data_IF_968821767158
#
_entry.id   IF_968821767158
#
_cell.length_a   1.000
_cell.length_b   1.000
_cell.length_c   1.000
_cell.angle_alpha   90.00
_cell.angle_beta   90.00
_cell.angle_gamma   90.00
#
_symmetry.space_group_name_H-M   'P 1'
#
loop_
_entity.id
_entity.type
_entity.pdbx_description
1 polymer ?
#
# COMPACT_ATOMS: atom_id res chain seq x y z
N UNK A 1 -8.84 22.90 5.84
CA UNK A 1 -8.74 21.30 6.04
C UNK A 1 -8.28 21.89 8.21
N UNK A 2 -9.33 21.00 8.91
CA UNK A 2 -8.28 20.79 10.23
C UNK A 2 -7.86 19.66 10.21
N UNK A 3 -6.50 19.48 11.02
CA UNK A 3 -6.37 18.62 11.26
C UNK A 3 -6.02 18.21 12.53
N UNK A 4 -6.34 16.80 13.32
CA UNK A 4 -5.55 16.09 14.50
C UNK A 4 -4.48 15.46 14.66
N UNK A 5 -3.90 15.47 15.30
CA UNK A 5 -2.52 14.73 15.19
C UNK A 5 -2.16 13.95 16.53
N UNK A 6 -1.93 12.54 16.72
CA UNK A 6 -2.15 11.56 17.43
C UNK A 6 -0.67 10.73 17.22
N UNK A 7 0.15 10.78 18.70
CA UNK A 7 0.93 9.99 18.39
C UNK A 7 2.25 10.13 19.22
N UNK A 8 3.25 8.96 19.16
CA UNK A 8 4.40 9.29 19.72
C UNK A 8 5.98 9.47 19.25
N UNK A 9 5.80 9.42 17.68
CA UNK A 9 6.93 9.52 16.79
C UNK A 9 7.32 10.59 16.81
N UNK A 10 8.44 11.27 16.71
CA UNK A 10 9.30 12.63 16.17
C UNK A 10 9.02 12.90 14.35
N UNK A 11 9.20 11.77 14.31
CA UNK A 11 9.30 11.69 12.62
C UNK A 11 8.28 12.83 12.06
N UNK A 12 6.72 12.91 12.73
CA UNK A 12 5.48 13.74 12.15
C UNK A 12 6.21 15.37 12.47
N UNK A 13 6.59 16.05 13.29
CA UNK A 13 6.80 17.09 13.57
C UNK A 13 7.15 18.19 12.30
N UNK A 14 7.82 16.96 11.24
CA UNK A 14 7.76 18.35 10.15
C UNK A 14 6.58 18.70 9.35
N UNK A 15 5.99 17.65 9.34
CA UNK A 15 4.56 17.80 8.61
C UNK A 15 3.57 19.10 9.98
N UNK A 16 3.57 18.66 10.93
CA UNK A 16 3.35 19.50 12.20
C UNK A 16 3.34 20.72 11.52
N UNK A 17 4.97 21.16 11.98
CA UNK A 17 5.35 22.61 11.77
C UNK A 17 4.48 22.81 10.07
N UNK A 18 4.68 22.47 9.39
CA UNK A 18 3.95 22.86 7.83
C UNK A 18 2.63 22.79 7.71
N UNK A 19 1.56 21.96 8.89
CA UNK A 19 0.69 22.37 9.07
C UNK A 19 0.10 23.76 9.61
N UNK A 20 0.56 23.89 10.94
CA UNK A 20 0.98 25.21 11.52
C UNK A 20 0.74 26.39 11.05
N UNK A 21 2.14 26.26 10.19
CA UNK A 21 2.53 27.51 8.80
C UNK A 21 1.77 27.94 7.54
N UNK A 22 0.42 26.70 7.18
CA UNK A 22 0.07 27.03 6.57
C UNK A 22 -1.49 27.99 6.43
N UNK A 23 -1.47 28.90 5.80
CA UNK A 23 -2.78 29.51 5.81
C UNK A 23 -3.81 29.09 5.88
N UNK A 24 -4.13 27.61 4.88
CA UNK A 24 -5.60 27.04 4.82
C UNK A 24 -5.99 26.21 5.60
N UNK A 25 -4.72 25.43 6.16
CA UNK A 25 -5.03 24.39 7.47
C UNK A 25 -4.83 24.81 8.74
N UNK A 26 -5.80 24.04 9.58
CA UNK A 26 -5.50 24.31 10.86
C UNK A 26 -4.57 23.25 11.42
N UNK A 27 -4.25 23.50 12.44
CA UNK A 27 -4.09 21.74 13.68
C UNK A 27 -4.24 22.85 15.29
N UNK A 28 -5.05 22.27 16.04
CA UNK A 28 -6.07 22.53 17.28
C UNK A 28 -5.80 21.85 18.10
N UNK A 29 -5.96 20.20 18.11
CA UNK A 29 -5.86 19.47 18.80
C UNK A 29 -5.06 18.64 18.73
N UNK A 30 -4.46 17.75 19.65
CA UNK A 30 -3.31 16.60 19.43
C UNK A 30 -3.15 15.80 20.47
N UNK A 31 -2.99 14.61 20.56
CA UNK A 31 -2.36 14.03 21.52
C UNK A 31 -1.08 13.28 20.94
N UNK A 32 -0.35 14.11 21.90
CA UNK A 32 0.99 13.32 21.57
C UNK A 32 1.54 12.66 23.08
N UNK A 33 2.53 11.52 23.03
CA UNK A 33 3.34 11.08 24.35
C UNK A 33 5.02 11.11 24.03
N UNK A 34 5.70 10.16 24.88
CA UNK A 34 6.96 10.49 24.90
C UNK A 34 8.20 11.35 23.92
N UNK A 35 8.34 10.83 23.46
CA UNK A 35 9.70 11.91 22.54
C UNK A 35 8.86 12.99 21.87
N UNK A 36 7.72 12.87 20.79
CA UNK A 36 6.92 13.69 20.33
C UNK A 36 6.48 15.19 21.29
N UNK A 37 5.64 14.77 22.61
CA UNK A 37 5.34 15.44 23.63
C UNK A 37 6.81 17.20 24.08
N UNK A 38 7.61 16.33 24.13
CA UNK A 38 9.24 16.50 24.28
C UNK A 38 9.17 18.20 23.09
N UNK A 39 9.45 17.17 21.84
CA UNK A 39 9.89 17.81 20.39
C UNK A 39 8.68 19.19 20.12
N UNK A 40 7.37 18.74 20.46
CA UNK A 40 6.15 19.89 20.33
C UNK A 40 6.26 21.25 21.43
N UNK A 41 6.79 20.76 22.29
CA UNK A 41 6.92 21.49 23.53
C UNK A 41 8.18 22.56 23.26
N UNK A 42 9.05 21.93 22.64
CA UNK A 42 9.94 22.58 22.30
C UNK A 42 9.92 23.50 21.14
N UNK A 43 9.49 23.08 20.08
CA UNK A 43 8.91 23.87 19.11
C UNK A 43 8.33 24.70 19.17
N UNK A 44 7.34 24.95 20.83
CA UNK A 44 6.30 26.21 20.76
C UNK A 44 5.79 26.86 20.19
N UNK A 45 4.70 25.59 19.86
CA UNK A 45 3.51 25.11 18.34
C UNK A 45 2.02 25.00 19.60
N UNK A 46 1.25 26.20 19.48
CA UNK A 46 0.01 26.53 20.29
C UNK A 46 -0.97 25.54 19.93
N UNK A 47 -0.77 24.05 20.07
CA UNK A 47 -1.67 22.95 20.55
C UNK A 47 -2.59 22.87 21.57
N UNK A 48 -3.55 22.37 21.44
CA UNK A 48 -4.51 22.02 22.54
C UNK A 48 -3.96 20.47 22.58
N UNK A 49 -3.32 20.32 23.31
CA UNK A 49 -2.93 18.70 24.15
C UNK A 49 -4.08 17.85 24.93
N UNK A 50 -4.73 16.79 24.24
CA UNK A 50 -6.05 16.29 24.89
C UNK A 50 -4.65 14.76 25.52
N UNK A 51 -5.68 14.30 26.59
CA UNK A 51 -5.73 13.11 27.30
C UNK A 51 -5.49 11.89 26.55
N UNK A 52 -6.47 11.35 26.06
CA UNK A 52 -6.67 10.47 25.30
C UNK A 52 -6.13 10.70 23.45
N UNK A 53 -5.96 9.84 22.85
CA UNK A 53 -5.57 9.85 21.66
C UNK A 53 -7.04 9.87 20.74
N UNK A 54 -8.04 9.52 21.60
CA UNK A 54 -9.41 9.39 21.02
C UNK A 54 -10.16 10.85 20.72
N UNK A 55 -9.75 11.49 22.12
CA UNK A 55 -10.24 13.13 22.16
C UNK A 55 -10.15 14.05 21.07
N UNK A 56 -8.65 13.45 20.66
CA UNK A 56 -7.94 14.85 20.13
C UNK A 56 -8.74 14.48 18.59
N UNK A 57 -9.03 13.54 18.13
CA UNK A 57 -9.94 13.42 16.81
C UNK A 57 -11.33 13.49 16.88
N UNK A 58 -11.82 13.21 18.14
CA UNK A 58 -13.59 13.37 18.12
C UNK A 58 -13.88 15.01 18.91
N UNK A 59 -12.80 16.06 18.77
CA UNK A 59 -13.03 17.19 19.05
C UNK A 59 -14.01 17.77 17.41
N UNK A 60 -14.60 18.63 17.67
CA UNK A 60 -15.12 19.18 16.95
C UNK A 60 -14.63 19.95 15.98
N UNK A 61 -14.91 19.74 14.63
CA UNK A 61 -14.31 20.39 13.18
C UNK A 61 -12.90 20.13 13.19
N UNK A 62 -12.58 18.69 13.49
CA UNK A 62 -11.06 18.21 12.88
C UNK A 62 -11.46 17.42 11.80
N UNK A 63 -10.83 17.25 10.79
CA UNK A 63 -11.43 16.51 9.37
C UNK A 63 -10.41 16.02 9.02
N UNK A 64 -9.19 15.72 9.36
CA UNK A 64 -8.47 14.65 9.01
C UNK A 64 -7.32 14.29 10.23
N UNK A 65 -7.19 13.25 10.72
CA UNK A 65 -5.95 12.75 11.76
C UNK A 65 -5.01 12.34 11.39
N UNK A 66 -3.87 12.52 11.74
CA UNK A 66 -2.54 11.99 11.62
C UNK A 66 -2.23 11.11 12.46
N UNK A 67 -2.04 9.69 12.73
CA UNK A 67 -1.87 8.39 13.14
C UNK A 67 -0.22 8.37 13.19
N UNK A 68 0.70 8.86 14.34
CA UNK A 68 1.63 8.78 13.84
C UNK A 68 2.54 8.04 15.43
N UNK A 69 2.15 6.14 15.07
CA UNK A 69 2.61 5.33 16.58
C UNK A 69 3.70 4.72 16.23
N UNK A 70 4.31 4.05 16.94
CA UNK A 70 5.13 2.79 16.57
C UNK A 70 4.52 1.48 16.68
N UNK A 71 3.27 1.54 17.33
CA UNK A 71 2.86 0.16 17.42
C UNK A 71 1.62 0.02 16.42
N UNK A 72 1.56 -1.07 15.40
CA UNK A 72 1.12 -1.26 14.34
C UNK A 72 -0.32 -1.84 14.82
N UNK A 73 -0.81 -2.22 15.77
CA UNK A 73 -2.10 -2.84 15.90
C UNK A 73 -2.97 -1.85 16.75
N UNK A 74 -2.34 -0.72 17.87
CA UNK A 74 -2.20 1.00 17.79
C UNK A 74 -3.27 1.83 16.60
N UNK A 75 -2.23 1.59 15.52
CA UNK A 75 -2.20 2.26 14.60
C UNK A 75 -4.13 2.02 13.63
N UNK A 76 -3.89 0.70 13.65
CA UNK A 76 -4.84 -0.16 13.35
C UNK A 76 -6.56 0.42 14.07
N UNK A 77 -6.14 -0.13 15.44
CA UNK A 77 -7.73 0.22 16.21
C UNK A 77 -7.81 2.12 16.05
N UNK A 78 -6.86 2.63 16.10
CA UNK A 78 -7.08 4.55 15.75
C UNK A 78 -7.56 4.62 14.49
N UNK A 79 -6.84 4.00 13.50
CA UNK A 79 -7.37 4.14 12.06
C UNK A 79 -9.04 3.80 12.08
N UNK A 80 -9.53 2.62 12.27
CA UNK A 80 -10.76 2.35 12.36
C UNK A 80 -12.00 3.02 13.32
N UNK A 81 -11.54 3.54 15.05
CA UNK A 81 -12.35 4.11 15.42
C UNK A 81 -12.19 5.93 14.79
N UNK A 82 -11.27 6.77 14.02
CA UNK A 82 -11.31 7.43 13.31
C UNK A 82 -12.13 7.15 12.40
N UNK A 83 -11.76 6.56 11.03
CA UNK A 83 -12.84 6.11 10.02
C UNK A 83 -14.48 6.55 10.76
N UNK A 84 -14.48 6.05 11.61
CA UNK A 84 -16.14 5.57 12.14
C UNK A 84 -16.83 6.67 12.61
N UNK A 85 -15.59 7.85 13.05
CA UNK A 85 -15.89 8.95 13.67
C UNK A 85 -16.34 10.18 12.42
N UNK A 86 -16.10 9.72 11.35
CA UNK A 86 -16.10 10.58 9.90
C UNK A 86 -14.95 11.35 9.52
N UNK A 87 -14.02 10.76 9.91
CA UNK A 87 -12.84 11.84 9.62
C UNK A 87 -11.93 10.92 8.62
N UNK A 88 -11.25 11.09 8.04
CA UNK A 88 -9.87 11.14 6.95
C UNK A 88 -8.89 10.82 7.96
N UNK A 89 -7.95 9.59 7.70
CA UNK A 89 -7.12 8.70 7.99
C UNK A 89 -5.58 9.06 7.52
N UNK A 90 -4.53 9.85 7.64
CA UNK A 90 -2.95 10.03 7.44
C UNK A 90 -2.42 9.02 8.21
N UNK A 91 -1.60 8.19 7.88
CA UNK A 91 -0.97 7.08 8.74
C UNK A 91 0.24 7.68 8.19
N UNK A 92 1.29 7.52 9.39
CA UNK A 92 2.95 7.34 9.21
C UNK A 92 3.24 5.72 9.41
N UNK A 93 3.80 5.27 8.53
CA UNK A 93 4.06 4.03 8.44
C UNK A 93 5.27 3.67 9.73
N UNK A 94 5.10 2.66 10.68
CA UNK A 94 5.89 2.71 11.69
C UNK A 94 6.93 1.36 11.01
N UNK A 95 8.42 1.92 11.94
CA UNK A 95 9.08 0.89 11.23
C UNK A 95 8.81 -0.63 11.51
N UNK A 96 8.19 -1.20 11.93
CA UNK A 96 7.52 -2.52 12.41
C UNK A 96 6.59 -2.77 11.33
N UNK A 97 6.16 -2.07 10.56
CA UNK A 97 5.21 -2.40 9.69
C UNK A 97 5.29 -3.94 8.72
N UNK A 98 4.53 -4.50 8.26
CA UNK A 98 4.48 -6.06 7.25
C UNK A 98 3.49 -5.44 6.15
N UNK A 99 3.63 -6.50 5.10
CA UNK A 99 2.49 -6.97 4.57
C UNK A 99 1.10 -7.52 5.28
N UNK A 100 1.18 -7.93 6.24
CA UNK A 100 -0.11 -8.05 7.04
C UNK A 100 -0.65 -6.69 7.47
N UNK A 101 0.28 -5.79 7.62
CA UNK A 101 -0.57 -4.11 8.21
C UNK A 101 -0.79 -3.73 7.26
N UNK A 102 -0.26 -3.56 6.08
CA UNK A 102 -0.67 -3.14 5.04
C UNK A 102 -2.25 -3.51 4.08
N UNK A 103 -2.42 -4.80 4.25
CA UNK A 103 -3.76 -5.87 4.16
C UNK A 103 -4.61 -4.78 5.24
N UNK A 104 -4.71 -5.80 6.36
CA UNK A 104 -5.72 -4.94 6.99
C UNK A 104 -6.03 -3.05 7.20
N UNK A 105 -4.90 -2.31 6.76
CA UNK A 105 -5.36 -0.91 6.42
C UNK A 105 -6.14 -0.87 4.93
N UNK A 106 -5.95 -1.78 4.03
CA UNK A 106 -6.70 -1.93 2.86
C UNK A 106 -7.76 -2.03 3.01
N UNK A 107 -8.70 -3.20 4.17
CA UNK A 107 -9.95 -3.71 4.37
C UNK A 107 -10.36 -2.52 5.32
N UNK A 108 -9.68 -2.01 5.82
CA UNK A 108 -10.53 -0.75 7.04
C UNK A 108 -10.93 0.32 5.67
N UNK A 109 -9.97 0.44 4.39
CA UNK A 109 -10.56 1.63 3.53
C UNK A 109 -11.43 0.44 2.93
N UNK A 110 -11.62 -0.51 2.29
CA UNK A 110 -12.46 -1.11 2.27
C UNK A 110 -14.24 -0.85 2.57
N UNK A 111 -14.16 -0.90 3.66
CA UNK A 111 -15.29 -0.32 5.09
C UNK A 111 -15.56 0.91 5.15
N UNK A 112 -14.72 1.81 4.78
CA UNK A 112 -14.68 3.32 5.34
C UNK A 112 -15.43 4.11 4.28
N UNK A 113 -15.97 5.29 4.52
CA UNK A 113 -16.77 5.90 3.33
C UNK A 113 -15.49 7.68 3.51
N UNK A 114 -14.07 6.67 4.20
CA UNK A 114 -13.40 8.49 4.29
C UNK A 114 -12.12 7.64 3.81
N UNK A 115 -11.13 8.57 3.52
CA UNK A 115 -9.78 8.45 2.83
C UNK A 115 -8.79 8.16 4.18
N UNK A 116 -8.11 7.17 3.62
CA UNK A 116 -6.67 6.55 4.40
C UNK A 116 -5.80 6.63 3.39
N UNK A 117 -4.57 7.39 4.04
CA UNK A 117 -3.60 7.80 3.36
C UNK A 117 -1.86 7.50 3.97
N UNK A 118 -1.84 5.98 3.66
CA UNK A 118 -0.30 6.06 4.03
C UNK A 118 0.95 7.23 3.50
N UNK A 119 1.11 7.37 4.49
CA UNK A 119 2.57 8.39 4.00
C UNK A 119 3.63 8.02 4.05
N UNK A 120 4.00 7.58 2.38
CA UNK A 120 5.34 6.54 1.48
C UNK A 120 6.43 7.59 1.39
N UNK A 121 7.43 6.70 0.77
CA UNK A 121 8.44 7.65 0.29
C UNK A 121 7.78 8.22 -0.96
N UNK A 122 7.07 7.81 -2.08
CA UNK A 122 6.85 8.65 -2.92
C UNK A 122 6.23 10.18 -2.27
N UNK A 123 5.54 10.23 -1.13
CA UNK A 123 4.98 11.50 -0.79
C UNK A 123 6.43 12.99 -0.92
N UNK A 124 7.51 12.65 -0.91
CA UNK A 124 8.60 12.99 -0.92
C UNK A 124 9.31 14.04 -2.29
N UNK A 125 8.42 13.23 -3.73
CA UNK A 125 8.81 13.30 -4.67
C UNK A 125 7.95 14.97 -4.71
N UNK A 126 8.64 15.74 -5.39
CA UNK A 126 8.38 16.54 -5.71
C UNK A 126 7.56 17.20 -7.24
N UNK A 127 8.09 16.42 -8.28
CA UNK A 127 7.79 16.32 -9.22
C UNK A 127 6.11 15.22 -9.50
N UNK A 128 6.13 14.54 -8.48
CA UNK A 128 4.68 14.36 -8.55
C UNK A 128 3.95 15.37 -8.30
N UNK A 129 2.92 15.73 -9.01
CA UNK A 129 1.87 16.37 -8.98
C UNK A 129 0.90 16.51 -7.56
N UNK A 130 0.03 17.30 -7.40
CA UNK A 130 -0.36 17.85 -6.06
C UNK A 130 -1.42 17.02 -6.36
N UNK A 131 -2.12 16.26 -7.62
CA UNK A 131 -3.05 15.65 -8.29
C UNK A 131 -2.93 14.23 -8.89
N UNK A 132 -1.89 13.71 -9.14
CA UNK A 132 -1.68 12.44 -9.67
C UNK A 132 -1.17 11.37 -8.56
N UNK A 133 -1.37 10.19 -8.36
CA UNK A 133 -0.73 9.20 -8.32
C UNK A 133 0.56 8.70 -8.50
N UNK A 134 0.73 8.92 -9.97
CA UNK A 134 1.96 8.79 -11.07
C UNK A 134 2.50 9.73 -11.80
N UNK A 135 3.48 9.97 -11.79
CA UNK A 135 4.61 10.34 -12.13
C UNK A 135 4.32 10.45 -14.18
N UNK A 136 4.43 9.42 -14.38
CA UNK A 136 4.55 8.68 -15.95
C UNK A 136 3.23 8.02 -16.23
N UNK A 137 2.09 8.22 -17.25
CA UNK A 137 1.26 7.35 -17.19
C UNK A 137 1.67 6.49 -17.95
N UNK A 138 3.07 6.44 -18.68
CA UNK A 138 3.57 5.28 -20.18
C UNK A 138 4.79 5.32 -19.65
N UNK A 139 5.56 3.85 -19.26
CA UNK A 139 6.85 3.79 -19.30
C UNK A 139 7.45 4.57 -20.36
N UNK A 140 7.83 5.86 -20.25
CA UNK A 140 9.21 6.35 -21.16
C UNK A 140 10.04 5.31 -21.69
N UNK A 141 11.43 5.57 -22.82
CA UNK A 141 11.79 4.51 -22.75
C UNK A 141 12.71 4.64 -22.22
N UNK A 142 12.88 4.34 -21.12
CA UNK A 142 14.14 4.64 -19.85
C UNK A 142 15.12 3.23 -19.89
N UNK A 143 16.03 3.04 -19.95
CA UNK A 143 17.08 1.80 -19.57
C UNK A 143 17.36 1.73 -18.94
N UNK A 144 17.32 2.66 -17.27
CA UNK A 144 17.56 1.96 -16.71
C UNK A 144 17.06 3.39 -15.21
N UNK A 145 17.03 2.62 -14.08
CA UNK A 145 16.59 3.85 -12.88
C UNK A 145 17.50 3.38 -12.04
N UNK A 146 18.16 4.55 -11.22
CA UNK A 146 19.30 4.50 -10.09
C UNK A 146 18.78 5.15 -8.93
N UNK A 147 18.15 4.86 -7.62
CA UNK A 147 18.08 5.25 -6.84
C UNK A 147 19.17 5.29 -5.26
N UNK A 148 19.76 6.54 -5.09
CA UNK A 148 20.71 6.21 -4.20
C UNK A 148 20.68 7.07 -3.06
N UNK A 149 20.62 7.00 -1.60
CA UNK A 149 20.37 7.02 -0.38
C UNK A 149 21.26 6.47 0.75
N UNK A 150 21.43 7.82 1.51
CA UNK A 150 21.88 7.24 2.89
C UNK A 150 21.01 7.31 4.25
N UNK A 151 21.63 6.82 4.99
CA UNK A 151 20.74 6.21 6.60
C UNK A 151 21.63 7.19 7.39
N UNK A 152 20.70 8.08 8.49
CA UNK A 152 21.41 8.71 8.99
C UNK A 152 22.10 8.50 10.40
N UNK A 153 21.37 7.36 10.52
CA UNK A 153 21.90 5.94 12.11
C UNK A 153 21.88 4.66 11.45
N UNK A 154 23.53 4.06 11.87
CA UNK A 154 23.17 2.49 11.57
C UNK A 154 22.40 1.96 12.61
N UNK A 155 21.15 2.17 12.52
CA UNK A 155 20.01 0.82 12.99
C UNK A 155 19.90 0.40 12.44
N UNK A 156 18.87 -0.96 12.46
CA UNK A 156 18.41 -1.52 11.99
C UNK A 156 17.41 -1.14 11.33
N UNK A 157 16.44 -0.93 12.38
CA UNK A 157 14.89 -0.03 12.07
C UNK A 157 14.77 1.04 10.88
N UNK A 158 15.50 2.23 11.02
CA UNK A 158 15.75 2.79 10.60
C UNK A 158 16.28 2.87 9.16
N UNK A 159 17.24 1.55 8.69
CA UNK A 159 17.44 1.09 7.37
C UNK A 159 16.32 0.70 6.99
N UNK A 160 15.19 -0.26 7.72
CA UNK A 160 14.59 -0.82 7.19
C UNK A 160 13.18 0.38 6.76
N UNK A 161 13.34 1.30 7.47
CA UNK A 161 11.98 2.14 7.16
C UNK A 161 12.55 3.43 5.71
N UNK A 162 13.47 3.66 6.13
CA UNK A 162 14.46 4.18 4.67
C UNK A 162 14.40 2.67 3.46
N UNK A 163 14.34 1.63 3.20
CA UNK A 163 14.30 0.52 2.71
C UNK A 163 12.71 0.94 1.84
N UNK A 164 11.44 1.14 2.72
CA UNK A 164 9.83 0.84 2.74
C UNK A 164 10.03 2.29 1.64
N UNK A 165 10.97 3.58 2.07
CA UNK A 165 10.27 4.68 1.75
C UNK A 165 11.03 4.60 0.28
N UNK A 166 11.86 3.69 0.05
CA UNK A 166 12.67 3.73 -1.39
C UNK A 166 11.92 2.85 -2.31
N UNK A 167 11.50 1.70 -1.78
CA UNK A 167 10.78 0.84 -2.43
C UNK A 167 9.28 1.09 -2.88
N UNK A 168 8.93 2.07 -2.37
CA UNK A 168 7.43 2.70 -2.79
C UNK A 168 7.48 3.83 -3.75
N UNK A 169 9.05 4.30 -4.48
CA UNK A 169 9.28 5.05 -5.64
C UNK A 169 8.86 4.38 -6.47
N UNK A 170 9.02 3.46 -6.88
CA UNK A 170 8.93 2.84 -7.84
C UNK A 170 7.38 2.39 -8.63
N UNK A 171 6.67 2.24 -7.49
CA UNK A 171 5.25 2.18 -7.64
C UNK A 171 4.72 3.89 -8.14
N UNK A 172 5.23 4.99 -7.57
CA UNK A 172 4.45 6.36 -8.14
C UNK A 172 5.38 6.63 -8.99
N UNK A 173 5.83 5.75 -9.67
CA UNK A 173 6.60 5.76 -11.46
C UNK A 173 5.88 4.44 -12.46
N UNK A 174 4.13 4.47 -11.49
CA UNK A 174 4.32 3.48 -12.41
C UNK A 174 4.53 2.06 -12.58
N UNK A 175 5.57 1.77 -11.99
CA UNK A 175 6.63 0.22 -11.91
C UNK A 175 6.16 -0.69 -11.31
N UNK A 176 5.82 -1.85 -11.70
CA UNK A 176 5.60 -2.98 -10.55
C UNK A 176 6.55 -4.20 -10.78
N UNK A 177 7.40 -4.35 -10.29
CA UNK A 177 8.98 -5.00 -10.18
C UNK A 177 8.29 -6.54 -9.74
N UNK A 178 8.61 -7.32 -10.23
CA UNK A 178 8.12 -8.85 -9.93
C UNK A 178 9.28 -9.83 -9.61
N UNK A 179 10.73 -9.35 -9.73
CA UNK A 179 11.68 -9.92 -9.13
C UNK A 179 12.62 -9.17 -8.13
N UNK A 180 12.92 -9.29 -7.23
CA UNK A 180 14.39 -8.64 -5.99
C UNK A 180 15.47 -9.44 -6.17
N UNK A 181 17.14 -8.92 -6.15
CA UNK A 181 17.70 -9.49 -5.50
C UNK A 181 18.57 -8.46 -4.63
N UNK A 182 19.16 -8.62 -3.42
CA UNK A 182 19.31 -7.91 -2.04
C UNK A 182 20.57 -8.27 -1.82
N UNK A 183 21.39 -7.84 -2.06
CA UNK A 183 23.27 -7.46 -1.16
C UNK A 183 23.21 -6.73 -0.42
N UNK A 184 23.50 -7.19 0.76
CA UNK A 184 24.28 -6.55 1.63
C UNK A 184 26.13 -6.70 2.34
N UNK A 185 26.42 -5.23 2.43
CA UNK A 185 27.57 -5.28 2.60
C UNK A 185 28.07 -4.26 4.20
N UNK A 186 29.21 -5.24 4.48
CA UNK A 186 28.95 -4.89 6.48
C UNK A 186 30.53 -4.43 6.47
N UNK A 187 30.98 -3.91 7.63
CA UNK A 187 31.88 -3.59 7.92
C UNK A 187 32.53 -4.89 8.53
N UNK A 188 33.63 -5.45 9.28
CA UNK A 188 33.85 -6.90 10.29
C UNK A 188 33.59 -6.33 11.80
N UNK A 189 32.78 -4.59 11.73
CA UNK A 189 32.61 -4.31 12.69
C UNK A 189 31.05 -4.53 12.79
N UNK A 190 30.37 -5.06 11.78
CA UNK A 190 28.60 -5.17 11.71
C UNK A 190 28.27 -3.94 11.37
N UNK A 191 29.34 -2.80 10.99
CA UNK A 191 28.35 -1.60 10.62
C UNK A 191 27.60 -1.73 8.91
N UNK A 192 26.67 -1.48 8.79
CA UNK A 192 26.38 -1.11 7.50
C UNK A 192 27.10 -0.34 6.17
N UNK A 193 27.75 -0.83 5.42
CA UNK A 193 28.29 0.23 4.64
C UNK A 193 27.41 0.68 3.39
N UNK A 194 26.76 -0.85 2.87
CA UNK A 194 25.57 -0.76 1.82
C UNK A 194 24.70 -1.93 1.73
N UNK A 195 23.46 -1.29 0.73
CA UNK A 195 22.51 -2.62 0.64
C UNK A 195 21.87 -2.03 -0.96
N UNK A 196 22.14 -3.11 -1.89
CA UNK A 196 21.85 -2.74 -3.05
C UNK A 196 20.65 -3.69 -3.44
N UNK A 197 19.98 -3.11 -3.98
CA UNK A 197 18.55 -3.81 -4.18
C UNK A 197 18.28 -3.64 -6.04
N UNK A 198 18.39 -4.87 -6.60
CA UNK A 198 18.18 -4.91 -7.94
C UNK A 198 16.69 -5.18 -7.90
N UNK A 199 15.83 -4.64 -9.03
CA UNK A 199 14.64 -4.72 -9.34
C UNK A 199 14.42 -5.10 -10.74
N UNK A 200 13.86 -6.31 -11.01
CA UNK A 200 13.57 -6.68 -12.57
C UNK A 200 11.95 -7.07 -12.48
N UNK A 201 11.89 -8.27 -13.75
CA UNK A 201 10.24 -8.50 -14.25
C UNK A 201 11.18 -9.60 -14.67
N UNK A 202 10.21 -10.90 -13.97
CA UNK A 202 10.19 -12.43 -14.17
C UNK A 202 9.68 -12.29 -15.76
N UNK A 203 10.53 -13.37 -16.18
CA UNK A 203 9.96 -13.90 -17.86
C UNK A 203 8.70 -14.11 -18.00
N UNK A 204 7.91 -14.55 -17.00
CA UNK A 204 6.31 -14.24 -17.34
C UNK A 204 5.77 -13.17 -17.20
N UNK A 205 6.51 -11.71 -16.77
CA UNK A 205 5.86 -10.43 -16.07
C UNK A 205 4.85 -9.69 -17.61
N UNK A 206 3.80 -9.19 -17.49
CA UNK A 206 2.97 -8.99 -18.73
C UNK A 206 3.67 -8.02 -19.58
N UNK A 207 4.51 -7.17 -18.68
CA UNK A 207 4.93 -5.79 -19.32
C UNK A 207 6.77 -5.75 -18.83
N UNK A 208 7.44 -5.62 -20.04
CA UNK A 208 8.68 -5.23 -19.61
C UNK A 208 9.10 -3.95 -19.63
N UNK A 209 9.78 -4.12 -18.07
CA UNK A 209 10.19 -3.04 -17.47
C UNK A 209 11.35 -2.68 -16.87
N UNK A 210 11.77 -1.34 -17.27
CA UNK A 210 13.46 -0.77 -17.23
C UNK A 210 13.99 -1.69 -15.87
N UNK A 211 15.22 -2.75 -15.77
CA UNK A 211 16.13 -2.77 -14.26
C UNK A 211 16.24 -1.26 -13.74
N UNK A 212 15.75 -1.93 -11.90
CA UNK A 212 15.90 -0.34 -10.92
C UNK A 212 16.91 -1.20 -10.40
N UNK A 213 17.78 0.03 -10.05
CA UNK A 213 18.65 -0.19 -8.85
C UNK A 213 18.68 0.72 -8.02
N UNK A 214 18.42 0.46 -6.43
CA UNK A 214 18.36 0.84 -5.59
C UNK A 214 19.54 0.71 -4.17
N UNK A 215 20.30 1.58 -3.87
CA UNK A 215 21.19 1.75 -3.43
C UNK A 215 21.29 2.65 -2.08
N UNK A 216 21.42 1.82 -0.75
CA UNK A 216 21.44 2.46 0.48
C UNK A 216 22.65 2.28 1.07
N UNK A 217 23.59 3.36 1.76
CA UNK A 217 24.43 3.62 1.80
C UNK A 217 24.53 3.84 3.30
N UNK A 218 25.11 3.22 4.00
CA UNK A 218 25.69 3.57 5.71
C UNK A 218 25.13 5.23 6.03
N UNK A 219 25.79 5.20 7.31
CA UNK A 219 25.88 6.75 7.82
C UNK A 219 27.11 6.90 7.30
N UNK A 220 27.02 8.09 6.30
CA UNK A 220 27.97 9.00 5.91
C UNK A 220 28.97 9.63 6.75
N UNK A 221 29.68 9.97 6.71
CA UNK A 221 30.94 10.96 7.69
C UNK A 221 30.53 12.46 7.27
N UNK A 222 30.42 13.41 8.90
CA UNK A 222 29.81 14.52 8.81
C UNK A 222 29.81 15.26 7.63
N UNK A 223 31.09 15.04 7.03
CA UNK A 223 31.94 15.85 6.28
C UNK A 223 30.48 15.74 4.63
N UNK A 224 29.83 14.02 4.47
CA UNK A 224 29.51 13.89 3.51
C UNK A 224 27.68 14.04 3.38
N UNK A 225 27.63 14.60 4.70
CA UNK A 225 26.16 15.01 4.86
C UNK A 225 25.59 15.99 4.13
N UNK A 226 26.26 16.81 3.73
CA UNK A 226 25.71 18.00 3.36
C UNK A 226 24.91 18.08 1.75
N UNK A 227 25.80 16.78 1.06
CA UNK A 227 25.16 16.61 -0.04
C UNK A 227 24.28 15.13 0.18
N UNK A 228 23.48 14.68 1.59
CA UNK A 228 22.97 13.25 1.66
C UNK A 228 21.71 13.16 1.02
N UNK A 229 21.28 14.20 0.41
CA UNK A 229 20.03 14.21 -0.41
C UNK A 229 19.47 12.56 -1.13
N UNK A 230 18.55 12.13 -1.23
CA UNK A 230 17.81 10.98 -2.16
C UNK A 230 18.20 11.96 -3.78
N UNK A 231 18.63 10.72 -4.24
CA UNK A 231 18.76 11.30 -5.82
C UNK A 231 18.24 10.15 -6.93
N UNK A 232 17.48 10.20 -7.84
CA UNK A 232 16.57 9.77 -8.19
C UNK A 232 17.17 9.32 -9.81
N UNK A 233 17.88 8.85 -10.35
CA UNK A 233 18.48 8.91 -11.91
C UNK A 233 17.62 8.04 -12.79
N UNK A 234 17.15 9.04 -13.72
CA UNK A 234 16.06 8.22 -14.75
C UNK A 234 16.83 8.74 -16.20
N UNK A 235 17.64 7.16 -16.46
CA UNK A 235 18.36 6.88 -17.98
C UNK A 235 17.38 6.74 -19.24
N UNK A 236 17.97 7.47 -20.10
CA UNK A 236 16.89 7.35 -21.60
C UNK A 236 17.32 6.52 -22.52
N UNK A 237 16.94 5.98 -23.21
CA UNK A 237 17.86 5.76 -24.58
C UNK A 237 18.26 6.07 -25.24
N UNK A 238 18.04 7.93 -25.09
CA UNK A 238 18.48 8.76 -26.14
C UNK A 238 19.81 9.03 -25.55
N UNK A 239 20.23 8.78 -24.15
CA UNK A 239 21.55 9.04 -23.21
C UNK A 239 21.31 10.27 -22.24
N UNK A 240 19.91 10.81 -22.36
CA UNK A 240 19.52 11.90 -21.55
C UNK A 240 19.19 11.36 -19.80
N UNK A 241 19.35 11.98 -19.30
CA UNK A 241 19.63 11.54 -17.67
C UNK A 241 18.39 12.51 -17.34
N UNK A 242 17.52 12.45 -16.56
CA UNK A 242 16.67 13.14 -15.46
C UNK A 242 17.33 13.09 -13.88
N UNK A 243 17.22 14.13 -13.44
CA UNK A 243 17.74 13.85 -12.13
C UNK A 243 16.41 14.20 -11.23
N UNK A 244 16.18 13.82 -10.76
CA UNK A 244 14.96 14.19 -9.23
C UNK A 244 15.13 14.07 -7.89
N UNK A 245 15.28 14.98 -7.46
CA UNK A 245 15.56 15.01 -5.76
C UNK A 245 13.96 14.81 -5.08
N UNK A 246 14.49 14.13 -4.13
CA UNK A 246 13.38 14.24 -3.37
C UNK A 246 13.51 15.49 -1.91
N UNK A 247 12.28 16.08 -2.43
CA UNK A 247 11.99 17.20 -1.36
C UNK A 247 11.83 16.75 0.20
N UNK A 248 11.97 17.68 0.90
CA UNK A 248 11.93 17.31 2.19
C UNK A 248 9.97 17.93 2.51
N UNK A 249 9.22 17.19 2.12
CA UNK A 249 8.06 17.68 1.85
C UNK A 249 6.88 18.90 1.28
N UNK A 250 7.80 19.79 0.25
CA UNK A 250 7.10 20.43 -0.42
C UNK A 250 5.89 19.96 -0.99
N UNK A 251 4.77 20.73 -0.66
CA UNK A 251 3.55 20.45 -1.10
C UNK A 251 2.44 19.46 -1.43
N UNK A 252 2.95 18.66 -0.11
CA UNK A 252 2.42 17.34 0.66
C UNK A 252 1.08 17.53 1.54
N UNK A 253 0.76 19.01 1.89
CA UNK A 253 -0.80 19.42 2.35
C UNK A 253 -1.28 19.02 1.29
N UNK A 254 -1.18 19.75 -0.08
CA UNK A 254 -1.89 19.83 -1.09
C UNK A 254 -2.47 18.33 -1.86
N UNK A 255 -1.50 17.74 -1.08
CA UNK A 255 -1.28 16.01 -1.97
C UNK A 255 -2.04 15.39 -1.06
N UNK A 256 -2.45 15.53 0.16
CA UNK A 256 -3.34 15.03 1.40
C UNK A 256 -4.37 15.34 1.21
N UNK A 257 -4.67 16.82 1.25
CA UNK A 257 -6.31 17.26 0.85
C UNK A 257 -6.47 16.27 -0.53
N UNK A 258 -5.88 16.70 -1.70
CA UNK A 258 -6.23 15.91 -2.52
C UNK A 258 -6.79 14.39 -2.90
N UNK A 259 -6.15 13.67 -1.92
CA UNK A 259 -6.13 12.13 -1.77
C UNK A 259 -7.64 12.30 -0.65
N UNK A 260 -7.69 12.83 0.24
CA UNK A 260 -8.47 12.87 1.56
C UNK A 260 -10.45 13.81 0.48
N UNK A 261 -10.15 14.32 -0.42
CA UNK A 261 -11.30 14.67 -1.57
C UNK A 261 -11.95 13.71 -2.27
N UNK A 262 -11.50 12.45 -2.37
CA UNK A 262 -12.31 11.03 -3.38
C UNK A 262 -11.29 9.97 -2.58
N UNK A 263 -12.30 9.15 -1.71
CA UNK A 263 -11.88 7.73 -1.40
C UNK A 263 -11.06 7.26 -2.65
N UNK A 264 -11.74 7.03 -4.32
CA UNK A 264 -11.20 6.39 -5.21
C UNK A 264 -10.28 6.82 -5.55
N UNK A 265 -9.57 7.99 -4.96
CA UNK A 265 -8.17 7.83 -5.35
C UNK A 265 -7.25 7.32 -4.51
N UNK A 266 -7.35 7.12 -2.85
CA UNK A 266 -6.68 6.15 -1.94
C UNK A 266 -6.64 5.06 -2.54
N UNK A 267 -7.14 4.13 -3.15
CA UNK A 267 -7.34 2.77 -3.68
C UNK A 267 -5.97 2.59 -4.53
N UNK A 268 -5.60 3.15 -5.36
CA UNK A 268 -4.40 3.04 -6.36
C UNK A 268 -3.11 3.31 -5.06
N UNK A 269 -3.73 4.56 -3.97
CA UNK A 269 -2.11 4.76 -3.68
C UNK A 269 -1.93 4.03 -2.54
N UNK A 270 -3.29 3.09 -1.68
CA UNK A 270 -2.60 1.53 -0.63
C UNK A 270 -2.45 0.48 -1.70
N UNK A 271 -2.63 0.14 -3.11
CA UNK A 271 -2.61 -0.87 -4.08
C UNK A 271 -0.42 -0.83 -3.76
N UNK A 272 -0.65 0.38 -4.15
CA UNK A 272 0.87 1.19 -4.14
C UNK A 272 1.90 0.78 -2.89
N UNK A 273 1.22 1.33 -2.00
CA UNK A 273 1.47 0.81 -0.51
C UNK A 273 1.93 -0.80 -0.29
N UNK A 274 1.13 -1.41 -0.57
CA UNK A 274 0.88 -2.81 -0.27
C UNK A 274 2.03 -3.77 -1.37
N UNK A 275 2.53 -3.04 -2.46
CA UNK A 275 3.28 -3.55 -3.38
C UNK A 275 4.59 -3.45 -2.51
N UNK A 276 5.00 -2.04 -2.24
CA UNK A 276 6.40 -1.90 -1.55
C UNK A 276 6.68 -3.13 -0.29
N UNK A 277 5.53 -3.23 0.90
CA UNK A 277 5.54 -4.07 1.33
C UNK A 277 5.92 -5.62 1.35
N UNK A 278 5.48 -6.06 0.29
CA UNK A 278 5.40 -7.17 -0.70
C UNK A 278 7.04 -7.09 -1.26
N UNK A 279 7.17 -5.96 -1.67
CA UNK A 279 8.86 -6.14 -2.13
C UNK A 279 10.05 -5.87 -1.15
N UNK A 280 9.60 -5.49 0.00
CA UNK A 280 10.04 -5.19 1.24
C UNK A 280 10.30 -6.18 2.17
N UNK A 281 8.86 -7.64 2.15
CA UNK A 281 9.62 -8.78 2.61
C UNK A 281 10.03 -9.55 1.35
N UNK A 282 10.05 -9.26 0.37
CA UNK A 282 11.14 -9.76 -0.54
C UNK A 282 12.66 -10.14 -0.46
N UNK A 283 12.88 -8.07 -0.16
CA UNK A 283 14.25 -8.49 0.15
C UNK A 283 14.70 -9.26 1.32
N UNK A 284 13.73 -9.16 2.36
CA UNK A 284 14.03 -9.75 3.41
C UNK A 284 14.96 -11.43 3.29
N UNK A 285 13.76 -12.17 2.36
CA UNK A 285 13.70 -13.42 1.97
C UNK A 285 15.09 -13.39 0.88
N UNK A 286 15.58 -12.29 0.07
CA UNK A 286 16.60 -12.37 -0.80
C UNK A 286 17.78 -12.72 -0.08
N UNK A 287 17.56 -11.32 1.07
CA UNK A 287 18.96 -11.35 1.72
C UNK A 287 19.43 -12.74 2.71
N UNK A 288 18.09 -13.60 3.07
CA UNK A 288 18.38 -14.75 3.26
C UNK A 288 18.61 -16.02 2.68
N UNK A 289 18.40 -15.74 1.22
CA UNK A 289 18.56 -17.25 0.44
C UNK A 289 19.61 -17.04 -0.33
N UNK A 290 20.41 -15.41 -0.34
CA UNK A 290 21.52 -14.87 -1.47
C UNK A 290 21.32 -14.76 -2.58
N UNK A 291 19.95 -15.05 -2.95
CA UNK A 291 19.11 -14.77 -4.83
C UNK A 291 18.65 -14.38 -5.02
N UNK A 292 18.38 -14.07 -6.47
CA UNK A 292 16.94 -13.31 -6.84
C UNK A 292 15.75 -14.18 -6.30
N UNK A 293 14.62 -13.25 -5.99
CA UNK A 293 13.37 -14.06 -5.20
C UNK A 293 12.18 -13.16 -6.33
N UNK A 294 11.15 -14.10 -6.49
CA UNK A 294 10.55 -13.60 -7.50
C UNK A 294 9.20 -13.25 -6.75
N UNK A 295 8.44 -11.81 -7.22
CA UNK A 295 7.50 -11.64 -5.96
C UNK A 295 6.32 -11.34 -6.78
N UNK A 296 5.18 -12.60 -6.12
CA UNK A 296 3.77 -12.41 -6.19
C UNK A 296 3.14 -11.44 -5.86
N UNK A 297 2.46 -10.29 -6.58
CA UNK A 297 1.39 -9.61 -5.64
C UNK A 297 0.48 -10.22 -6.31
N UNK A 298 -0.16 -10.97 -4.75
CA UNK A 298 -2.19 -11.36 -4.73
C UNK A 298 -1.94 -9.77 -4.76
N UNK A 299 -3.22 -9.53 -5.71
CA UNK A 299 -3.95 -8.28 -5.44
C UNK A 299 -5.14 -8.19 -4.43
N UNK A 300 -4.47 -7.91 -3.18
CA UNK A 300 -5.15 -7.71 -2.29
C UNK A 300 -6.97 -7.39 -2.30
N UNK A 301 -7.27 -6.97 -2.99
CA UNK A 301 -8.99 -6.81 -3.63
C UNK A 301 -9.52 -7.70 -3.16
N UNK A 302 -10.74 -7.28 -3.17
CA UNK A 302 -11.96 -8.37 -2.42
C UNK A 302 -12.17 -9.30 -3.96
N UNK A 303 -11.81 -8.33 -5.38
CA UNK A 303 -11.99 -9.35 -6.75
C UNK A 303 -10.87 -10.72 -6.68
N UNK A 304 -10.12 -10.93 -6.04
CA UNK A 304 -8.60 -11.58 -6.78
C UNK A 304 -8.98 -12.59 -5.56
N UNK A 305 -9.39 -12.63 -4.66
CA UNK A 305 -9.75 -13.60 -3.60
C UNK A 305 -11.35 -13.91 -4.05
N UNK A 306 -12.24 -13.27 -4.66
CA UNK A 306 -13.78 -13.77 -5.60
C UNK A 306 -12.66 -15.00 -6.22
N UNK A 307 -12.32 -14.47 -7.15
CA UNK A 307 -11.88 -15.27 -8.38
C UNK A 307 -11.10 -16.70 -8.22
N UNK A 308 -10.48 -16.65 -6.92
CA UNK A 308 -9.91 -17.82 -6.05
C UNK A 308 -11.07 -18.78 -5.65
N UNK A 309 -11.99 -17.99 -4.70
CA UNK A 309 -13.06 -18.42 -4.09
C UNK A 309 -13.94 -19.50 -5.29
N UNK A 310 -14.32 -18.54 -6.37
CA UNK A 310 -15.03 -19.17 -7.37
C UNK A 310 -14.77 -20.18 -8.01
N UNK A 311 -13.37 -20.49 -8.30
CA UNK A 311 -12.23 -21.29 -8.79
C UNK A 311 -12.55 -22.41 -8.02
N UNK A 312 -12.44 -22.46 -6.66
CA UNK A 312 -12.43 -23.31 -5.67
C UNK A 312 -13.97 -24.43 -5.60
N UNK A 313 -14.55 -23.27 -5.45
CA UNK A 313 -16.15 -23.46 -5.63
C UNK A 313 -16.74 -24.21 -6.64
N UNK A 314 -15.82 -23.84 -8.18
CA UNK A 314 -15.98 -24.28 -9.45
C UNK A 314 -15.89 -25.70 -9.49
N UNK A 315 -14.63 -25.81 -8.79
CA UNK A 315 -13.83 -27.22 -8.57
C UNK A 315 -14.56 -28.42 -7.72
N UNK A 316 -14.98 -27.67 -6.46
CA UNK A 316 -15.90 -27.93 -5.57
C UNK A 316 -16.93 -28.97 -6.11
N UNK A 317 -17.82 -28.14 -6.86
CA UNK A 317 -19.09 -28.28 -7.73
C UNK A 317 -18.78 -29.64 -8.65
N UNK A 318 -17.52 -29.27 -9.61
CA UNK A 318 -17.07 -30.75 -10.33
C UNK A 318 -17.17 -32.15 -9.57
N UNK A 319 -15.77 -31.80 -8.66
CA UNK A 319 -15.82 -32.98 -7.53
C UNK A 319 -17.22 -33.65 -7.23
N UNK A 320 -18.03 -32.77 -6.55
CA UNK A 320 -19.60 -33.14 -6.18
C UNK A 320 -19.98 -34.01 -7.31
N UNK A 321 -20.19 -33.39 -8.67
CA UNK A 321 -21.24 -34.17 -9.60
C UNK A 321 -20.33 -35.44 -10.06
N UNK A 322 -19.58 -35.52 -9.81
CA UNK A 322 -18.43 -36.61 -10.38
C UNK A 322 -18.90 -37.97 -9.45
N UNK A 323 -18.43 -37.46 -8.05
CA UNK A 323 -18.44 -38.59 -7.05
C UNK A 323 -19.60 -38.95 -6.72
N UNK A 324 -20.86 -37.66 -6.71
CA UNK A 324 -22.28 -38.44 -6.24
C UNK A 324 -22.92 -38.71 -7.49
N UNK A 325 -22.53 -38.91 -8.41
CA UNK A 325 -22.97 -39.59 -9.77
C UNK A 325 -22.56 -41.19 -9.80
N UNK A 326 -21.46 -41.20 -9.13
CA UNK A 326 -20.90 -42.80 -8.92
C UNK A 326 -21.59 -42.82 -7.60
N UNK A 327 -22.26 -42.64 -6.93
CA UNK A 327 -22.75 -42.78 -5.47
C UNK A 327 -24.24 -43.09 -5.80
N UNK A 328 -25.00 -42.31 -6.85
CA UNK A 328 -26.26 -42.56 -7.07
C UNK A 328 -26.35 -43.44 -7.68
N UNK A 329 -25.20 -44.00 -8.82
CA UNK A 329 -25.20 -45.45 -9.65
C UNK A 329 -25.61 -46.52 -8.39
N UNK A 330 -24.63 -46.32 -7.33
CA UNK A 330 -24.70 -47.60 -6.23
C UNK A 330 -25.87 -47.54 -5.48
N UNK A 331 -25.94 -46.56 -5.07
CA UNK A 331 -27.41 -46.62 -4.40
C UNK A 331 -28.56 -47.10 -5.48
N UNK A 332 -28.72 -46.45 -6.58
CA UNK A 332 -29.88 -47.14 -7.38
C UNK A 332 -29.48 -48.64 -7.98
N UNK A 333 -28.30 -48.72 -7.82
CA UNK A 333 -28.23 -50.71 -8.12
C UNK A 333 -28.40 -51.33 -6.81
N UNK A 334 -28.54 -50.92 -5.75
CA UNK A 334 -28.71 -51.49 -4.29
C UNK A 334 -30.17 -51.92 -3.53
N UNK A 335 -31.16 -50.94 -4.38
CA UNK A 335 -32.57 -51.05 -4.17
C UNK A 335 -33.39 -50.86 -5.33
N UNK A 336 -34.64 -51.67 -4.95
CA UNK A 336 -35.42 -51.33 -6.40
C UNK A 336 -36.31 -49.61 -5.49
N UNK A 337 -36.09 -48.72 -6.34
CA UNK A 337 -36.49 -47.61 -6.09
C UNK A 337 -37.74 -47.08 -6.45
N UNK A 338 -38.60 -46.26 -6.40
CA UNK A 338 -39.82 -46.42 -7.27
C UNK A 338 -38.96 -45.04 -8.20
N UNK A 339 -39.63 -44.94 -9.77
CA UNK A 339 -39.05 -44.32 -10.47
C UNK A 339 -39.10 -42.80 -10.53
N UNK A 340 -40.08 -42.09 -9.33
CA UNK A 340 -40.48 -40.68 -9.30
C UNK A 340 -38.88 -40.49 -7.82
N UNK A 341 -38.73 -41.14 -7.04
CA UNK A 341 -37.55 -41.44 -6.48
C UNK A 341 -36.26 -40.96 -6.95
N UNK A 342 -36.10 -41.86 -7.76
CA UNK A 342 -34.65 -41.77 -8.55
C UNK A 342 -34.81 -39.92 -9.68
N UNK A 343 -35.93 -39.78 -10.14
CA UNK A 343 -36.27 -38.67 -10.97
C UNK A 343 -35.78 -37.58 -10.07
N UNK A 344 -36.20 -37.53 -8.79
CA UNK A 344 -36.17 -36.16 -7.80
C UNK A 344 -34.93 -36.50 -7.60
N UNK A 345 -33.80 -37.37 -7.18
CA UNK A 345 -32.91 -37.29 -6.43
C UNK A 345 -31.63 -37.28 -7.60
N UNK A 346 -32.36 -37.35 -9.20
CA UNK A 346 -31.04 -36.76 -10.03
C UNK A 346 -31.32 -35.69 -10.33
N UNK A 347 -32.74 -34.83 -10.34
CA UNK A 347 -32.81 -33.90 -9.98
C UNK A 347 -31.88 -32.43 -9.26
N UNK A 348 -31.93 -33.33 -7.78
CA UNK A 348 -31.07 -32.48 -6.59
C UNK A 348 -30.20 -32.62 -6.78
N UNK A 349 -29.48 -33.62 -7.37
CA UNK A 349 -28.13 -33.91 -7.70
C UNK A 349 -27.21 -32.79 -8.97
N UNK A 350 -28.45 -32.49 -10.00
CA UNK A 350 -27.60 -31.78 -11.06
C UNK A 350 -28.07 -30.44 -10.49
N UNK A 351 -29.18 -29.99 -9.51
CA UNK A 351 -28.77 -28.46 -9.46
C UNK A 351 -28.15 -27.20 -8.85
N UNK A 352 -27.15 -28.04 -8.13
CA UNK A 352 -26.45 -27.34 -7.75
C UNK A 352 -25.19 -26.82 -9.08
N UNK A 353 -24.98 -27.54 -10.01
CA UNK A 353 -24.17 -26.93 -11.30
C UNK A 353 -25.38 -26.24 -11.85
N UNK A 354 -26.44 -26.35 -11.81
CA UNK A 354 -27.24 -25.49 -12.88
C UNK A 354 -27.19 -23.73 -12.29
N UNK A 355 -27.04 -24.33 -10.78
CA UNK A 355 -27.39 -22.85 -10.06
C UNK A 355 -26.08 -22.05 -10.10
N UNK A 356 -24.87 -23.23 -10.15
CA UNK A 356 -23.77 -22.47 -10.42
C UNK A 356 -23.30 -21.90 -11.59
N UNK A 357 -23.76 -22.81 -12.92
CA UNK A 357 -23.69 -22.21 -14.25
C UNK A 357 -24.67 -20.66 -14.32
N UNK A 358 -26.09 -21.14 -13.78
CA UNK A 358 -26.49 -19.25 -13.54
C UNK A 358 -26.02 -18.04 -13.18
N UNK A 359 -25.32 -18.30 -11.97
CA UNK A 359 -24.32 -17.89 -11.26
C UNK A 359 -23.14 -17.09 -12.11
N UNK A 360 -22.51 -18.08 -12.81
CA UNK A 360 -21.82 -17.60 -13.85
C UNK A 360 -22.36 -16.62 -14.90
N UNK A 361 -23.23 -17.06 -15.26
CA UNK A 361 -23.88 -16.26 -16.53
C UNK A 361 -24.59 -14.91 -16.07
N UNK A 362 -24.66 -14.80 -15.24
CA UNK A 362 -25.22 -13.71 -14.43
C UNK A 362 -24.01 -12.03 -14.13
N UNK A 363 -22.87 -12.99 -13.46
CA UNK A 363 -22.31 -12.06 -13.24
C UNK A 363 -21.19 -10.98 -14.22
N UNK A 364 -21.69 -11.51 -15.72
CA UNK A 364 -21.36 -10.80 -16.71
C UNK A 364 -22.58 -9.09 -16.77
N UNK A 365 -23.80 -9.92 -16.19
CA UNK A 365 -24.71 -8.77 -16.62
C UNK A 365 -24.80 -8.11 -15.54
N UNK A 366 -24.35 -7.99 -14.10
CA UNK A 366 -24.10 -7.42 -13.34
C UNK A 366 -22.88 -6.53 -13.59
N UNK A 367 -21.86 -6.93 -14.80
CA UNK A 367 -20.64 -6.08 -14.55
C UNK A 367 -20.80 -4.89 -15.27
N UNK A 368 -21.79 -4.10 -15.69
CA UNK A 368 -22.06 -3.05 -16.93
C UNK A 368 -22.28 -1.60 -16.41
N UNK A 369 -22.83 -1.23 -14.98
CA UNK A 369 -23.01 0.27 -14.64
C UNK A 369 -21.96 1.17 -14.00
N UNK A 370 -20.87 0.83 -13.86
CA UNK A 370 -19.71 1.94 -13.35
C UNK A 370 -19.14 2.47 -14.69
N UNK A 371 -19.00 1.95 -15.90
CA UNK A 371 -18.29 2.46 -17.12
C UNK A 371 -18.92 3.38 -17.89
N UNK A 372 -20.10 4.34 -17.34
CA UNK A 372 -20.84 4.70 -18.46
C UNK A 372 -21.01 6.54 -18.01
N UNK A 373 -20.55 6.05 -17.10
CA UNK A 373 -20.88 7.82 -16.64
C UNK A 373 -19.63 9.31 -16.61
N UNK A 374 -18.27 8.88 -17.53
CA UNK A 374 -17.00 9.06 -16.94
C UNK A 374 -17.20 10.19 -18.67
N UNK A 375 -17.79 9.72 -19.66
CA UNK A 375 -18.22 10.34 -21.05
C UNK A 375 -18.77 11.79 -21.37
N UNK A 376 -19.39 11.87 -20.38
CA UNK A 376 -21.07 13.47 -20.52
C UNK A 376 -20.14 14.54 -19.92
N UNK A 377 -19.15 15.07 -19.04
CA UNK A 377 -18.93 16.18 -18.67
C UNK A 377 -17.98 16.85 -19.04
N UNK A 378 -17.44 16.55 -20.56
CA UNK A 378 -16.57 17.53 -21.64
C UNK A 378 -17.04 18.21 -22.77
N UNK A 379 -18.08 18.85 -22.05
CA UNK A 379 -18.85 19.75 -23.28
C UNK A 379 -19.83 20.34 -22.28
N UNK A 380 -19.13 22.20 -22.29
CA UNK A 380 -19.85 23.25 -21.50
C UNK A 380 -18.54 24.44 -21.50
#
# INVERSE_FOLDING_TARGET
MQFSVVGDQPSVVPLIQLIHDSAVHGLNHCYASGQLANELATAGIPIQVQSTPEDAFLASGVDVVVIAMDDCERILNLTRSAVQADRHVVVFIPESATTAFSFELHLILDESTHSIVPLTGRMQLKELGSETHQLFQTPEPWLQIAIDTHIRMNDALALRQRQIQMLDIPAALGLLYTQITAIESRSPDGQLISRLLTLGNSAMAEQNLPPATITIHGPASPSSMQNSGTVICLNEAGGRATRIELSNWEGILARIAWLCGDKGRCVPWMEAFSTAMELNDAVDKSLRRRRTVDVYFDSGSERGVFKSQMTAIGCGVLTWTLFGMVAFLVIAKAADWPPLVLQVARALWVAPVVLFLVAQFLLPVTRDRSSHKSADSSGG
#
